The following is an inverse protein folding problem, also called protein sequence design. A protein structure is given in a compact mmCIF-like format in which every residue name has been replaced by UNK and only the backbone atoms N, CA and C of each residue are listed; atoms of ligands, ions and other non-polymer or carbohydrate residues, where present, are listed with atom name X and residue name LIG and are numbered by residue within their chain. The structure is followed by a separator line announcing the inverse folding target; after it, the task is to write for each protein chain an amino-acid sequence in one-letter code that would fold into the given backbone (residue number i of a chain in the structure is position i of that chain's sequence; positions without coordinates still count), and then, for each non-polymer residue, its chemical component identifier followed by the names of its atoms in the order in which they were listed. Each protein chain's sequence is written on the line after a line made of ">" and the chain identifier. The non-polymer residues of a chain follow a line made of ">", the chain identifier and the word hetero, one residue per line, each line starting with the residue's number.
data_IF_525118162418
#
_entry.id   IF_525118162418
#
_cell.length_a   1.000
_cell.length_b   1.000
_cell.length_c   1.000
_cell.angle_alpha   90.00
_cell.angle_beta   90.00
_cell.angle_gamma   90.00
#
_symmetry.space_group_name_H-M   'P 1'
#
loop_
_entity.id
_entity.type
_entity.pdbx_description
1 polymer ?
#
# COMPACT_ATOMS: atom_id res chain seq x y z
N UNK A 1 9.05 -12.42 -33.30
CA UNK A 1 8.03 -12.55 -31.92
C UNK A 1 8.19 -13.07 -30.53
N UNK A 2 8.34 -13.32 -29.08
CA UNK A 2 9.18 -13.90 -28.46
C UNK A 2 7.56 -14.87 -28.27
N UNK A 3 7.43 -15.87 -28.41
CA UNK A 3 6.61 -17.18 -28.18
C UNK A 3 6.05 -17.21 -26.40
N UNK A 4 5.29 -16.81 -25.50
CA UNK A 4 5.04 -16.56 -24.33
C UNK A 4 4.05 -17.62 -23.80
N UNK A 5 4.65 -18.84 -23.13
CA UNK A 5 4.01 -19.17 -22.52
C UNK A 5 2.71 -19.27 -21.00
N UNK A 6 1.79 -19.32 -20.99
CA UNK A 6 1.47 -19.29 -19.85
C UNK A 6 1.14 -20.68 -19.30
N UNK A 7 1.98 -20.74 -18.00
CA UNK A 7 1.77 -21.91 -17.45
C UNK A 7 0.61 -21.92 -15.82
N UNK A 8 -0.55 -22.41 -15.98
CA UNK A 8 -1.33 -22.05 -14.54
C UNK A 8 -1.13 -23.53 -13.44
N UNK A 9 0.03 -23.61 -12.58
CA UNK A 9 0.67 -24.45 -11.71
C UNK A 9 0.04 -24.70 -10.03
N UNK A 10 -0.82 -23.93 -9.76
CA UNK A 10 -1.78 -24.27 -8.59
C UNK A 10 -2.64 -23.26 -7.72
N UNK A 11 -3.24 -23.85 -7.16
CA UNK A 11 -4.05 -23.07 -6.31
C UNK A 11 -3.92 -22.87 -4.78
N UNK A 12 -3.92 -21.61 -4.23
CA UNK A 12 -3.51 -21.54 -2.78
C UNK A 12 -4.99 -21.15 -1.80
N UNK A 13 -4.95 -21.78 -0.90
CA UNK A 13 -6.50 -21.62 -0.28
C UNK A 13 -6.29 -20.20 0.35
N UNK A 14 -7.08 -19.17 -0.18
CA UNK A 14 -6.98 -18.40 1.40
C UNK A 14 -8.28 -18.50 2.42
N UNK A 15 -8.13 -18.48 3.09
CA UNK A 15 -9.35 -18.73 4.86
C UNK A 15 -9.91 -17.05 4.52
N UNK A 16 -10.98 -17.10 3.55
CA UNK A 16 -11.61 -15.58 3.72
C UNK A 16 -13.26 -15.90 3.42
N UNK A 17 -13.71 -15.43 4.67
CA UNK A 17 -15.74 -15.45 4.59
C UNK A 17 -16.70 -16.03 3.80
N UNK A 18 -17.59 -16.49 4.23
CA UNK A 18 -18.83 -17.22 3.96
C UNK A 18 -19.13 -16.91 2.68
N UNK A 19 -18.87 -15.97 2.41
CA UNK A 19 -19.81 -15.60 0.64
C UNK A 19 -18.96 -15.50 -0.06
N UNK A 20 -18.72 -17.10 -1.33
CA UNK A 20 -17.86 -17.58 -2.15
C UNK A 20 -16.83 -17.80 -1.63
N UNK A 21 -15.59 -18.79 -1.91
CA UNK A 21 -14.61 -18.51 -1.71
C UNK A 21 -13.39 -18.35 -2.64
N UNK A 22 -13.38 -17.00 -3.06
CA UNK A 22 -12.60 -16.49 -4.07
C UNK A 22 -11.08 -16.98 -3.86
N UNK A 23 -10.75 -17.92 -5.01
CA UNK A 23 -9.00 -18.40 -5.10
C UNK A 23 -7.92 -17.98 -5.48
N UNK A 24 -6.87 -17.96 -5.39
CA UNK A 24 -5.77 -17.10 -5.61
C UNK A 24 -5.29 -18.33 -6.90
N UNK A 25 -4.93 -17.89 -7.77
CA UNK A 25 -4.10 -18.83 -8.76
C UNK A 25 -3.14 -18.27 -9.05
N UNK A 26 -1.88 -19.12 -9.72
CA UNK A 26 -0.63 -18.35 -9.85
C UNK A 26 -0.12 -19.15 -11.39
N UNK A 27 -0.30 -18.45 -12.16
CA UNK A 27 0.15 -17.93 -13.37
C UNK A 27 1.49 -17.77 -13.56
N UNK A 28 2.17 -18.81 -14.09
CA UNK A 28 3.57 -18.12 -14.66
C UNK A 28 3.86 -18.03 -16.11
N UNK A 29 4.25 -16.45 -16.47
CA UNK A 29 4.50 -16.56 -17.81
C UNK A 29 5.90 -16.61 -17.66
N UNK A 30 6.07 -17.51 -19.07
CA UNK A 30 7.69 -17.60 -19.84
C UNK A 30 7.55 -16.90 -20.93
N UNK A 31 8.64 -16.21 -21.28
CA UNK A 31 8.94 -15.84 -22.47
C UNK A 31 10.32 -16.18 -22.50
N UNK A 32 10.52 -16.90 -23.44
CA UNK A 32 11.40 -17.54 -24.51
C UNK A 32 12.48 -16.25 -24.71
N UNK A 33 13.47 -16.25 -23.79
CA UNK A 33 14.42 -14.74 -24.76
C UNK A 33 14.92 -15.12 -26.21
N UNK A 34 15.67 -14.30 -26.84
CA UNK A 34 16.55 -14.43 -28.19
C UNK A 34 17.62 -14.77 -27.88
N UNK A 35 18.10 -14.86 -27.12
CA UNK A 35 19.31 -15.10 -26.65
C UNK A 35 19.87 -16.37 -25.69
N UNK A 36 18.80 -17.01 -25.69
CA UNK A 36 19.06 -18.58 -25.08
C UNK A 36 18.86 -18.23 -23.31
N UNK A 37 18.90 -17.36 -22.54
CA UNK A 37 19.40 -17.15 -21.46
C UNK A 37 18.31 -17.77 -20.43
N UNK A 38 18.56 -18.43 -19.31
CA UNK A 38 17.09 -18.76 -18.72
C UNK A 38 16.86 -17.79 -17.76
N UNK A 39 15.35 -17.08 -18.44
CA UNK A 39 14.87 -16.63 -17.08
C UNK A 39 13.75 -17.22 -16.14
N UNK A 40 14.02 -17.04 -14.76
CA UNK A 40 13.17 -17.26 -13.51
C UNK A 40 11.97 -16.57 -14.06
N UNK A 41 11.11 -17.74 -14.06
CA UNK A 41 9.38 -17.33 -14.58
C UNK A 41 8.91 -16.36 -13.80
N UNK A 42 8.30 -15.29 -14.21
CA UNK A 42 7.92 -14.49 -13.30
C UNK A 42 6.56 -14.98 -12.95
N UNK A 43 6.29 -14.88 -11.38
CA UNK A 43 4.86 -15.38 -10.68
C UNK A 43 4.33 -14.35 -10.51
N UNK A 44 2.68 -14.71 -11.43
CA UNK A 44 1.74 -13.50 -11.57
C UNK A 44 0.74 -13.99 -10.35
N UNK A 45 -0.35 -13.41 -9.71
CA UNK A 45 -1.44 -14.00 -8.80
C UNK A 45 -2.83 -13.53 -9.59
N UNK A 46 -3.69 -13.98 -9.67
CA UNK A 46 -5.02 -13.92 -10.06
C UNK A 46 -5.80 -14.73 -9.21
N UNK A 47 -7.25 -13.40 -9.17
CA UNK A 47 -8.06 -14.09 -8.29
C UNK A 47 -9.40 -15.27 -9.24
N UNK A 48 -10.11 -15.48 -8.81
CA UNK A 48 -11.31 -16.24 -9.58
C UNK A 48 -11.45 -17.79 -9.17
N UNK A 49 -13.02 -17.73 -9.65
CA UNK A 49 -13.86 -19.09 -9.29
C UNK A 49 -13.01 -20.62 -9.47
N UNK A 50 -13.50 -21.58 -8.49
CA UNK A 50 -12.65 -22.46 -8.25
C UNK A 50 -12.87 -23.51 -9.90
N UNK A 51 -13.78 -23.02 -10.62
CA UNK A 51 -14.67 -23.36 -11.94
C UNK A 51 -13.64 -23.11 -12.87
N UNK A 52 -13.38 -21.66 -12.41
CA UNK A 52 -12.30 -21.32 -13.61
C UNK A 52 -11.03 -22.20 -14.05
N UNK A 53 -10.30 -21.92 -12.70
CA UNK A 53 -9.25 -22.83 -12.24
C UNK A 53 -8.76 -24.20 -13.17
N UNK A 54 -10.59 -24.56 -12.67
CA UNK A 54 -10.62 -25.96 -13.38
C UNK A 54 -10.49 -26.08 -15.16
N UNK A 55 -11.44 -25.36 -15.65
CA UNK A 55 -11.40 -24.84 -17.24
C UNK A 55 -9.58 -24.57 -17.50
N UNK A 56 -9.11 -23.53 -17.18
CA UNK A 56 -7.68 -23.20 -17.21
C UNK A 56 -6.81 -24.24 -17.72
N UNK A 57 -6.65 -24.80 -16.08
CA UNK A 57 -6.29 -26.34 -15.82
C UNK A 57 -6.46 -27.43 -16.60
N UNK A 58 -7.56 -27.73 -16.79
CA UNK A 58 -8.04 -28.87 -17.94
C UNK A 58 -7.46 -27.88 -19.49
N UNK A 59 -8.01 -27.30 -20.08
CA UNK A 59 -7.06 -26.49 -21.35
C UNK A 59 -5.81 -26.88 -21.20
N UNK A 60 -4.69 -26.45 -20.10
CA UNK A 60 -3.57 -26.62 -20.27
C UNK A 60 -3.13 -28.13 -20.10
N UNK A 61 -3.70 -28.68 -19.85
CA UNK A 61 -3.46 -30.29 -19.69
C UNK A 61 -3.87 -30.75 -20.89
N UNK A 62 -4.68 -30.36 -21.51
CA UNK A 62 -4.96 -31.14 -22.69
C UNK A 62 -3.67 -30.61 -23.89
N UNK A 63 -3.70 -28.93 -23.81
CA UNK A 63 -2.44 -29.12 -24.67
C UNK A 63 -1.23 -29.48 -24.38
N UNK A 64 -0.75 -29.52 -23.12
CA UNK A 64 0.64 -30.48 -22.95
C UNK A 64 0.09 -31.55 -23.20
N UNK A 65 -0.67 -32.42 -23.01
CA UNK A 65 -0.67 -34.19 -23.40
C UNK A 65 -0.65 -33.91 -24.53
N UNK A 66 -1.25 -33.27 -25.82
CA UNK A 66 -0.88 -33.25 -27.35
C UNK A 66 0.83 -33.08 -27.62
N UNK A 67 1.37 -31.77 -26.85
CA UNK A 67 3.07 -31.35 -26.97
C UNK A 67 3.13 -32.80 -27.08
N UNK A 68 3.25 -33.91 -25.67
CA UNK A 68 4.77 -34.82 -25.09
C UNK A 68 4.11 -35.69 -26.07
N UNK A 69 2.42 -36.28 -26.60
CA UNK A 69 2.46 -37.46 -27.22
C UNK A 69 3.23 -37.21 -28.19
N UNK A 70 3.05 -36.27 -29.36
CA UNK A 70 3.21 -35.80 -30.72
C UNK A 70 5.08 -35.69 -30.55
N UNK A 71 5.61 -35.05 -29.60
CA UNK A 71 6.87 -35.00 -29.42
C UNK A 71 7.84 -36.58 -29.10
N UNK A 72 6.46 -37.28 -28.20
CA UNK A 72 7.48 -38.76 -28.37
C UNK A 72 7.08 -39.28 -29.13
N UNK A 73 6.37 -39.46 -30.24
CA UNK A 73 5.78 -39.96 -31.54
C UNK A 73 6.98 -39.61 -32.34
N UNK A 74 7.27 -38.33 -32.37
CA UNK A 74 8.21 -37.51 -33.34
C UNK A 74 9.70 -38.08 -33.07
N UNK A 75 10.10 -38.07 -31.81
CA UNK A 75 11.19 -38.84 -31.31
C UNK A 75 11.37 -40.24 -31.20
N UNK A 76 10.87 -40.83 -31.18
CA UNK A 76 10.83 -42.82 -31.28
C UNK A 76 10.48 -42.48 -33.09
N UNK A 77 10.62 -42.01 -33.73
CA UNK A 77 10.39 -42.19 -35.36
C UNK A 77 12.19 -41.78 -35.61
N UNK A 78 12.85 -40.60 -34.68
CA UNK A 78 13.90 -40.28 -35.48
C UNK A 78 14.77 -40.95 -34.57
N UNK A 79 15.00 -41.53 -33.52
CA UNK A 79 15.75 -42.50 -32.74
C UNK A 79 16.11 -43.53 -33.47
N UNK A 80 15.27 -44.29 -34.63
CA UNK A 80 15.10 -45.37 -34.69
C UNK A 80 16.61 -45.29 -35.90
N UNK A 81 17.54 -45.84 -36.13
CA UNK A 81 19.01 -45.54 -36.99
C UNK A 81 18.79 -45.93 -37.78
N UNK A 82 17.60 -46.95 -38.31
CA UNK A 82 17.38 -47.89 -39.58
C UNK A 82 16.50 -46.65 -40.66
N UNK A 83 16.06 -45.79 -40.00
CA UNK A 83 15.45 -44.77 -40.96
C UNK A 83 16.39 -43.89 -42.23
N UNK A 84 18.05 -44.26 -41.63
CA UNK A 84 18.90 -43.80 -42.86
C UNK A 84 19.43 -44.66 -43.58
N UNK A 85 18.98 -46.02 -43.38
CA UNK A 85 19.01 -47.21 -44.48
C UNK A 85 18.35 -47.80 -44.99
N UNK A 86 16.86 -47.69 -44.82
CA UNK A 86 15.95 -47.92 -45.50
C UNK A 86 15.49 -46.72 -46.50
N UNK A 87 14.86 -47.04 -47.79
CA UNK A 87 14.50 -46.33 -48.75
C UNK A 87 13.01 -45.75 -48.80
N UNK A 88 12.71 -44.28 -48.43
CA UNK A 88 11.52 -43.71 -47.76
C UNK A 88 11.58 -43.34 -46.08
N UNK A 89 13.11 -43.26 -45.55
CA UNK A 89 13.08 -43.52 -44.23
C UNK A 89 13.18 -41.47 -44.15
N UNK A 90 13.19 -40.64 -44.79
CA UNK A 90 13.72 -39.12 -44.58
C UNK A 90 11.88 -39.00 -45.02
N UNK A 91 11.35 -39.49 -45.95
CA UNK A 91 9.54 -38.97 -46.09
C UNK A 91 9.30 -39.45 -44.81
N UNK A 92 9.36 -40.75 -44.70
CA UNK A 92 8.08 -40.71 -43.24
C UNK A 92 8.78 -39.82 -41.73
N UNK A 93 9.83 -39.35 -41.75
CA UNK A 93 10.30 -38.73 -40.90
C UNK A 93 9.87 -36.93 -41.15
N UNK A 94 9.92 -36.59 -42.31
CA UNK A 94 9.73 -35.60 -43.00
C UNK A 94 7.70 -35.20 -42.67
N UNK A 95 7.11 -36.52 -42.78
CA UNK A 95 5.43 -36.19 -42.70
C UNK A 95 5.01 -36.43 -41.39
N UNK A 96 6.00 -37.28 -40.34
CA UNK A 96 6.10 -37.13 -38.95
C UNK A 96 6.20 -36.08 -38.63
N UNK A 97 7.25 -34.84 -38.93
CA UNK A 97 7.39 -33.95 -38.53
C UNK A 97 5.90 -32.66 -39.28
N UNK A 98 5.34 -32.63 -40.30
CA UNK A 98 4.61 -32.56 -40.87
C UNK A 98 3.25 -32.48 -39.72
N UNK A 99 2.71 -33.93 -39.80
CA UNK A 99 1.98 -33.89 -38.62
C UNK A 99 2.04 -33.57 -36.98
N UNK A 100 3.19 -33.52 -36.60
CA UNK A 100 3.19 -32.69 -35.33
C UNK A 100 3.28 -31.59 -35.55
N UNK A 101 3.55 -30.73 -36.72
CA UNK A 101 3.54 -29.25 -36.59
C UNK A 101 1.57 -28.64 -36.57
N UNK A 102 0.84 -29.85 -37.72
CA UNK A 102 -0.60 -29.76 -37.55
C UNK A 102 -1.06 -29.94 -36.46
N UNK A 103 -0.77 -30.68 -35.88
CA UNK A 103 -1.25 -31.16 -34.73
C UNK A 103 -0.80 -30.28 -32.73
N UNK A 104 0.42 -29.42 -33.30
CA UNK A 104 0.78 -28.75 -32.35
C UNK A 104 0.10 -27.20 -32.72
N UNK A 105 -0.48 -26.97 -34.05
CA UNK A 105 -0.93 -25.71 -33.99
C UNK A 105 -2.36 -25.83 -33.60
N UNK A 106 -2.99 -26.81 -34.16
CA UNK A 106 -4.55 -27.26 -33.78
C UNK A 106 -4.27 -27.10 -32.31
N UNK A 107 -3.75 -27.55 -31.74
CA UNK A 107 -3.48 -27.80 -30.13
C UNK A 107 -3.51 -26.47 -29.70
N UNK A 108 -2.58 -25.83 -29.65
CA UNK A 108 -2.12 -24.16 -30.21
C UNK A 108 -3.04 -23.34 -30.30
N UNK A 109 -4.18 -23.70 -31.00
CA UNK A 109 -5.83 -22.41 -31.71
C UNK A 109 -6.56 -22.77 -31.04
N UNK A 110 -6.59 -24.31 -30.53
CA UNK A 110 -7.60 -24.32 -29.19
C UNK A 110 -7.56 -24.17 -28.03
N UNK A 111 -6.20 -23.73 -27.82
CA UNK A 111 -6.02 -22.86 -26.29
C UNK A 111 -5.73 -21.75 -26.30
N UNK A 112 -5.94 -20.85 -27.26
CA UNK A 112 -5.46 -19.85 -27.24
C UNK A 112 -6.44 -18.82 -26.82
N UNK A 113 -7.96 -19.01 -26.38
CA UNK A 113 -8.93 -18.62 -25.85
C UNK A 113 -8.69 -18.04 -24.68
N UNK A 114 -8.07 -19.39 -23.58
CA UNK A 114 -7.60 -19.54 -22.90
C UNK A 114 -6.44 -18.57 -22.27
N UNK A 115 -5.84 -18.48 -22.88
CA UNK A 115 -4.65 -17.57 -23.38
C UNK A 115 -4.77 -16.38 -22.98
N UNK A 116 -5.82 -15.86 -23.97
CA UNK A 116 -6.15 -14.51 -24.15
C UNK A 116 -6.67 -14.48 -22.74
N UNK A 117 -8.06 -15.12 -22.38
CA UNK A 117 -8.47 -14.46 -21.07
C UNK A 117 -7.39 -14.27 -19.97
N UNK A 118 -6.60 -14.80 -19.74
CA UNK A 118 -5.48 -14.97 -18.64
C UNK A 118 -4.79 -13.79 -18.54
N UNK A 119 -4.30 -13.00 -20.32
CA UNK A 119 -3.56 -12.22 -20.61
C UNK A 119 -5.00 -11.09 -20.06
N UNK A 120 -5.50 -10.83 -20.53
CA UNK A 120 -6.65 -9.56 -20.05
C UNK A 120 -7.14 -9.60 -18.59
N UNK A 121 -6.78 -11.01 -18.02
CA UNK A 121 -7.09 -10.55 -16.26
C UNK A 121 -6.02 -9.92 -16.14
N UNK A 122 -5.03 -10.32 -16.41
CA UNK A 122 -3.66 -10.22 -15.86
C UNK A 122 -2.97 -8.31 -16.15
N UNK A 123 -3.73 -8.05 -17.43
CA UNK A 123 -3.34 -6.41 -18.01
C UNK A 123 -4.59 -5.93 -16.68
N UNK A 124 -5.96 -6.05 -16.71
CA UNK A 124 -7.14 -5.88 -15.73
C UNK A 124 -6.18 -5.20 -14.54
N UNK A 125 -5.49 -6.56 -14.16
CA UNK A 125 -4.89 -6.87 -12.09
C UNK A 125 -4.24 -5.90 -12.53
N UNK A 126 -3.56 -5.79 -12.99
CA UNK A 126 -2.24 -4.52 -13.36
C UNK A 126 -2.74 -3.17 -13.43
N UNK A 127 -3.32 -2.69 -14.21
CA UNK A 127 -3.87 -1.28 -14.22
C UNK A 127 -4.66 -0.86 -12.72
N UNK A 128 -5.37 -2.38 -11.93
CA UNK A 128 -5.83 -1.62 -10.66
C UNK A 128 -4.93 -1.58 -9.46
N UNK A 129 -3.60 -2.02 -9.92
CA UNK A 129 -2.73 -1.63 -8.85
C UNK A 129 -1.90 -0.66 -9.47
N UNK A 130 -1.61 -0.21 -10.58
CA UNK A 130 -0.92 0.53 -10.73
C UNK A 130 -1.87 2.04 -10.51
N UNK A 131 -3.44 1.65 -10.60
CA UNK A 131 -4.22 2.79 -10.20
C UNK A 131 -4.42 3.01 -8.40
N UNK A 132 -4.34 1.97 -7.67
CA UNK A 132 -4.37 2.44 -6.36
C UNK A 132 -2.47 2.79 -6.32
N UNK A 133 -1.29 2.69 -7.00
CA UNK A 133 -0.05 3.03 -6.44
C UNK A 133 -0.16 4.35 -7.24
N UNK A 134 -0.60 5.03 -7.55
CA UNK A 134 -0.66 6.33 -7.86
C UNK A 134 -1.96 6.95 -7.10
N UNK A 135 -2.62 6.58 -6.73
CA UNK A 135 -3.60 6.98 -5.68
C UNK A 135 -2.87 7.27 -4.08
N UNK A 136 -2.07 6.31 -4.16
CA UNK A 136 -1.41 6.35 -2.52
C UNK A 136 -0.43 6.90 -3.21
N UNK A 137 0.48 7.62 -4.11
CA UNK A 137 1.89 8.58 -4.18
C UNK A 137 1.00 9.58 -4.29
N UNK A 138 -0.21 9.99 -4.54
CA UNK A 138 -0.98 11.45 -4.09
C UNK A 138 -1.48 11.65 -2.70
N UNK A 139 -2.02 10.62 -2.53
CA UNK A 139 -2.44 10.70 -1.30
C UNK A 139 -0.93 10.80 0.00
N UNK A 140 0.21 10.82 0.01
CA UNK A 140 1.67 10.73 0.67
C UNK A 140 2.11 11.89 0.04
N UNK A 141 1.27 12.57 -1.30
CA UNK A 141 2.36 14.30 -1.15
C UNK A 141 1.58 14.79 -0.54
N UNK A 142 -0.08 14.81 -0.75
CA UNK A 142 -0.63 15.57 -0.15
C UNK A 142 -0.30 15.64 1.53
N UNK A 143 -0.19 14.51 2.09
CA UNK A 143 -0.01 14.33 3.83
C UNK A 143 1.22 14.72 3.37
N UNK A 144 2.33 15.00 3.16
CA UNK A 144 3.46 15.85 2.98
C UNK A 144 3.27 16.79 3.30
N UNK A 145 2.75 17.64 2.16
CA UNK A 145 2.40 19.08 1.60
C UNK A 145 1.85 19.40 3.33
N UNK A 146 0.82 18.77 3.45
CA UNK A 146 -0.38 19.13 4.95
C UNK A 146 0.77 19.29 6.18
N UNK A 147 1.78 18.37 6.30
CA UNK A 147 2.66 18.35 7.10
C UNK A 147 3.77 19.35 7.11
N UNK A 148 3.91 19.69 6.25
CA UNK A 148 5.14 21.27 5.69
C UNK A 148 4.28 22.49 5.89
N UNK A 149 3.00 21.99 5.89
CA UNK A 149 2.07 23.36 6.08
C UNK A 149 1.92 23.70 7.85
N UNK A 150 2.03 22.43 8.44
CA UNK A 150 1.67 22.19 9.78
C UNK A 150 2.70 22.85 10.27
N UNK A 151 4.05 22.48 10.40
CA UNK A 151 5.12 22.76 10.62
C UNK A 151 5.41 24.27 10.13
N UNK A 152 5.17 24.81 9.31
CA UNK A 152 5.06 26.41 8.82
C UNK A 152 4.75 27.06 9.81
N UNK A 153 3.17 26.79 10.13
CA UNK A 153 2.36 27.34 10.88
C UNK A 153 3.11 27.13 12.83
N UNK A 154 3.33 26.09 12.93
CA UNK A 154 4.25 25.73 14.39
C UNK A 154 5.41 26.38 14.85
N UNK A 155 6.48 26.39 13.65
CA UNK A 155 7.87 27.05 14.00
C UNK A 155 7.59 28.26 13.85
N UNK A 156 6.66 29.07 13.81
CA UNK A 156 6.40 30.59 14.32
C UNK A 156 6.36 30.83 15.62
N UNK A 157 7.17 31.61 15.69
CA UNK A 157 7.39 32.21 17.37
C UNK A 157 6.19 33.48 17.54
N UNK A 158 5.42 32.95 17.55
CA UNK A 158 4.28 34.06 17.73
C UNK A 158 3.27 33.75 18.71
N UNK A 159 3.54 32.46 19.41
CA UNK A 159 2.35 32.22 20.82
C UNK A 159 3.06 33.13 21.99
N UNK A 160 1.66 32.97 23.11
CA UNK A 160 1.79 33.82 23.92
C UNK A 160 0.94 32.87 24.85
N UNK A 161 1.15 33.18 26.23
CA UNK A 161 0.26 32.81 27.24
C UNK A 161 -0.13 33.43 28.63
N UNK A 162 -1.37 33.51 29.08
CA UNK A 162 -1.31 33.94 30.47
C UNK A 162 -1.71 33.29 31.61
N UNK A 163 -1.70 33.34 32.38
CA UNK A 163 -1.90 32.31 33.77
C UNK A 163 -3.29 33.12 34.31
N UNK A 164 -4.57 32.74 34.83
CA UNK A 164 -4.81 33.10 35.84
C UNK A 164 -4.92 32.36 37.03
N UNK A 165 -4.37 32.75 37.63
CA UNK A 165 -4.15 31.49 39.06
C UNK A 165 -5.26 32.21 40.02
N UNK A 166 -5.63 33.43 40.41
CA UNK A 166 -7.13 33.73 41.31
C UNK A 166 -8.29 33.40 41.21
N UNK A 167 -8.62 32.27 40.58
CA UNK A 167 -9.91 31.41 40.13
C UNK A 167 -9.62 30.29 40.85
N UNK A 168 -10.55 29.81 41.31
CA UNK A 168 -11.18 28.45 41.88
C UNK A 168 -10.82 27.09 40.82
N UNK A 169 -10.82 27.80 40.02
CA UNK A 169 -9.56 26.51 39.11
C UNK A 169 -8.74 27.26 38.28
N UNK A 170 -7.37 27.35 38.26
CA UNK A 170 -6.57 28.36 37.21
C UNK A 170 -6.65 27.44 35.78
N UNK A 171 -6.91 28.87 35.35
CA UNK A 171 -7.11 28.97 33.75
C UNK A 171 -5.80 29.47 32.93
N UNK A 172 -5.56 28.78 31.61
CA UNK A 172 -4.51 29.15 31.09
C UNK A 172 -5.03 29.74 29.70
N UNK A 173 -5.30 31.24 29.55
CA UNK A 173 -4.87 31.66 27.98
C UNK A 173 -3.72 31.86 27.38
N UNK A 174 -4.12 31.08 25.90
CA UNK A 174 -3.27 31.31 25.05
C UNK A 174 -3.54 31.76 23.69
N UNK A 175 -2.67 32.82 23.21
CA UNK A 175 -3.22 33.76 22.19
C UNK A 175 -1.91 33.99 21.49
N UNK A 176 -2.52 34.85 20.30
CA UNK A 176 -1.08 34.69 19.39
C UNK A 176 -0.57 36.99 18.99
N UNK A 177 0.46 36.50 19.67
CA UNK A 177 1.01 38.17 19.39
C UNK A 177 0.66 38.91 17.49
N UNK A 178 0.77 37.76 16.62
CA UNK A 178 0.74 38.62 15.62
C UNK A 178 -0.77 39.22 15.18
N UNK A 179 -1.78 38.38 15.65
CA UNK A 179 -3.05 38.63 15.69
C UNK A 179 -3.88 39.39 16.81
N UNK A 180 -4.95 40.16 16.51
CA UNK A 180 -5.78 41.29 17.04
C UNK A 180 -6.51 40.15 17.59
N UNK A 181 -6.58 40.00 19.54
CA UNK A 181 -7.42 39.37 19.76
C UNK A 181 -8.79 39.56 19.88
N UNK A 182 -9.69 38.45 19.55
CA UNK A 182 -11.41 38.73 19.42
C UNK A 182 -11.80 39.66 20.81
N UNK A 183 -11.08 38.87 21.97
CA UNK A 183 -11.68 40.44 22.88
C UNK A 183 -10.52 40.87 23.42
N UNK A 184 -10.28 41.52 24.36
CA UNK A 184 -9.25 42.35 25.50
C UNK A 184 -8.94 40.98 26.17
N UNK A 185 -7.56 40.87 26.26
CA UNK A 185 -6.52 39.90 26.71
C UNK A 185 -6.78 40.38 28.22
N UNK A 186 -7.34 39.26 29.53
CA UNK A 186 -6.99 39.47 30.70
C UNK A 186 -5.48 40.00 31.28
N UNK A 187 -5.80 40.71 32.34
CA UNK A 187 -4.51 40.98 33.08
C UNK A 187 -4.71 39.96 33.88
N UNK A 188 -3.13 39.30 33.81
CA UNK A 188 -3.08 37.84 33.92
C UNK A 188 -1.71 37.85 34.90
N UNK A 189 -1.55 36.91 36.50
CA UNK A 189 -0.84 36.78 37.55
C UNK A 189 0.65 36.77 36.52
N UNK A 190 0.65 35.74 35.52
CA UNK A 190 1.60 35.46 34.94
C UNK A 190 1.48 35.62 33.75
N UNK A 191 2.52 35.65 32.82
CA UNK A 191 2.55 35.53 31.30
C UNK A 191 3.97 35.44 30.82
N UNK A 192 3.85 34.68 29.40
CA UNK A 192 4.95 34.93 29.18
C UNK A 192 5.49 35.90 28.60
N UNK A 193 7.02 35.74 28.49
CA UNK A 193 8.24 37.03 29.06
C UNK A 193 8.17 37.18 27.12
N UNK A 194 8.02 36.27 26.37
CA UNK A 194 8.41 36.28 24.85
C UNK A 194 7.50 35.36 24.06
N UNK A 195 7.30 35.45 22.69
CA UNK A 195 6.85 35.11 21.90
C UNK A 195 7.60 33.37 21.43
N UNK A 196 6.76 32.40 21.60
CA UNK A 196 7.39 31.27 21.52
C UNK A 196 7.00 30.14 19.82
N UNK A 197 7.20 29.28 19.79
CA UNK A 197 7.07 28.92 18.56
C UNK A 197 6.26 27.68 19.84
N UNK A 198 5.55 26.68 18.65
CA UNK A 198 4.12 25.92 19.00
C UNK A 198 5.19 24.59 20.43
N UNK A 199 6.58 24.47 20.01
CA UNK A 199 7.17 23.53 20.74
C UNK A 199 7.58 23.65 22.23
N UNK A 200 8.00 25.16 22.30
CA UNK A 200 8.14 26.14 23.31
C UNK A 200 7.02 26.18 24.22
N UNK A 201 5.68 26.59 23.59
CA UNK A 201 4.61 26.75 24.03
C UNK A 201 4.43 25.81 24.48
N UNK A 202 4.08 24.54 24.25
CA UNK A 202 4.02 23.04 24.74
C UNK A 202 4.84 22.48 26.38
N UNK A 203 6.07 22.95 25.92
CA UNK A 203 6.68 23.15 27.28
C UNK A 203 6.33 23.70 28.05
N UNK A 204 5.95 25.12 28.10
CA UNK A 204 5.65 25.92 28.79
C UNK A 204 4.07 25.40 29.65
N UNK A 205 3.87 25.17 29.08
CA UNK A 205 1.97 24.69 29.01
C UNK A 205 2.36 23.60 30.08
N UNK A 206 2.93 22.80 29.72
CA UNK A 206 3.52 21.35 30.75
C UNK A 206 4.00 21.89 31.69
N UNK A 207 5.02 22.85 31.70
CA UNK A 207 5.53 23.38 33.27
C UNK A 207 4.80 24.06 34.14
N UNK A 208 3.78 24.45 33.21
CA UNK A 208 2.62 25.48 34.56
C UNK A 208 1.63 24.38 35.03
N UNK A 209 1.96 22.68 35.15
CA UNK A 209 1.10 21.85 35.58
C UNK A 209 1.64 21.31 36.87
N UNK A 210 2.90 22.19 37.16
CA UNK A 210 2.70 22.18 38.87
C UNK A 210 2.10 22.73 39.59
N UNK A 211 1.41 23.81 39.03
CA UNK A 211 0.79 24.52 39.89
C UNK A 211 -1.01 24.01 39.66
N UNK A 212 -1.16 23.13 38.99
CA UNK A 212 -2.59 22.20 39.18
C UNK A 212 -3.61 22.63 37.86
N UNK A 213 -2.79 23.49 37.26
CA UNK A 213 -3.66 23.51 36.30
C UNK A 213 -4.30 22.80 34.83
N UNK A 214 -5.47 22.92 34.81
CA UNK A 214 -5.74 21.64 33.84
C UNK A 214 -6.66 21.69 32.43
N UNK A 215 -6.96 23.61 33.11
CA UNK A 215 -7.95 23.83 31.63
C UNK A 215 -7.09 25.15 30.91
N UNK A 216 -6.74 24.90 29.53
CA UNK A 216 -6.15 25.33 28.46
C UNK A 216 -7.94 26.50 27.68
N UNK A 217 -7.83 27.85 27.41
CA UNK A 217 -8.19 28.54 26.98
C UNK A 217 -7.40 28.90 25.44
N UNK A 218 -7.97 28.71 24.88
CA UNK A 218 -7.18 28.96 23.12
C UNK A 218 -8.40 30.31 23.28
N UNK A 219 -7.62 31.50 22.39
CA UNK A 219 -8.41 32.55 21.84
C UNK A 219 -8.81 32.60 20.80
N UNK A 220 -10.20 33.33 20.23
CA UNK A 220 -10.51 32.21 19.06
C UNK A 220 -9.92 32.73 18.11
N UNK A 221 -9.70 34.38 17.63
CA UNK A 221 -9.08 34.60 16.31
C UNK A 221 -7.50 33.64 16.23
N UNK A 222 -7.10 33.39 17.32
CA UNK A 222 -5.87 33.13 17.04
C UNK A 222 -5.98 31.25 16.48
N UNK A 223 -7.33 30.98 17.18
CA UNK A 223 -7.31 29.48 16.58
C UNK A 223 -8.03 29.56 15.30
N UNK A 224 -9.12 30.70 14.72
CA UNK A 224 -9.35 30.45 13.48
C UNK A 224 -8.26 31.10 12.27
N UNK A 225 -7.17 31.79 12.95
CA UNK A 225 -6.40 31.96 12.42
C UNK A 225 -5.54 30.42 11.44
N UNK A 226 -4.86 29.89 12.38
CA UNK A 226 -4.32 28.64 12.34
C UNK A 226 -5.37 27.67 11.30
N UNK A 227 -6.56 28.04 11.87
CA UNK A 227 -7.53 27.05 10.92
C UNK A 227 -7.43 27.40 9.50
N UNK A 228 -7.70 28.50 8.70
CA UNK A 228 -6.89 29.53 7.76
C UNK A 228 -5.88 29.19 7.15
N UNK A 229 -4.69 29.15 8.33
CA UNK A 229 -3.61 29.05 7.64
C UNK A 229 -3.04 27.41 6.88
N UNK A 230 -3.53 26.71 7.84
CA UNK A 230 -3.43 25.56 7.63
C UNK A 230 -4.62 25.04 6.86
N UNK A 231 -5.30 25.45 6.30
CA UNK A 231 -6.72 25.23 5.03
C UNK A 231 -5.91 25.03 3.91
N UNK A 232 -7.03 23.77 3.05
CA UNK A 232 -6.47 23.80 1.56
C UNK A 232 -7.59 24.35 0.99
N UNK A 233 -7.90 24.83 -0.16
CA UNK A 233 -8.19 25.24 -1.18
C UNK A 233 -9.21 24.56 -1.76
N UNK A 234 -10.93 24.52 -1.12
CA UNK A 234 -11.74 23.25 -1.68
C UNK A 234 -11.52 22.24 -0.35
N UNK A 235 -11.23 22.01 0.58
CA UNK A 235 -11.32 21.02 2.02
C UNK A 235 -12.43 22.03 2.80
N UNK A 236 -12.84 20.99 4.04
CA UNK A 236 -13.30 21.88 5.11
C UNK A 236 -12.27 22.43 5.93
N UNK A 237 -12.52 23.45 6.25
CA UNK A 237 -11.04 23.92 7.28
C UNK A 237 -10.89 23.22 8.16
N UNK A 238 -9.80 22.80 8.32
CA UNK A 238 -9.07 22.42 9.11
C UNK A 238 -9.34 22.69 10.92
N UNK A 239 -9.40 21.34 11.15
CA UNK A 239 -10.14 21.43 12.66
C UNK A 239 -8.70 21.85 13.48
N UNK A 240 -8.52 23.20 14.78
CA UNK A 240 -7.64 23.53 15.20
C UNK A 240 -6.83 22.49 15.97
N UNK A 241 -7.68 21.75 16.68
CA UNK A 241 -7.64 20.58 17.38
C UNK A 241 -6.37 19.43 16.59
N UNK A 242 -6.54 18.87 15.23
CA UNK A 242 -6.19 18.19 14.73
C UNK A 242 -4.36 18.77 14.47
N UNK A 243 -4.43 20.00 14.24
CA UNK A 243 -3.03 20.72 14.08
C UNK A 243 -2.01 20.57 15.30
N UNK A 244 -2.92 21.50 16.21
CA UNK A 244 -2.14 20.90 17.75
C UNK A 244 -1.52 19.58 17.98
N UNK A 245 -2.37 18.41 17.75
CA UNK A 245 -2.49 17.52 17.74
C UNK A 245 -1.01 16.82 17.25
N UNK A 246 -0.86 17.24 15.99
CA UNK A 246 -0.03 16.63 15.50
C UNK A 246 1.27 17.62 15.40
N UNK A 247 1.83 18.74 15.95
CA UNK A 247 2.60 19.33 16.44
C UNK A 247 3.54 19.35 17.21
N UNK A 248 2.73 19.28 18.31
CA UNK A 248 2.69 18.53 19.81
C UNK A 248 4.06 17.18 19.69
N UNK A 249 4.64 17.43 20.77
CA UNK A 249 5.31 15.98 21.16
C UNK A 249 5.17 14.73 21.68
N UNK A 250 3.84 15.42 22.77
CA UNK A 250 2.78 14.92 23.72
C UNK A 250 1.43 14.66 22.50
N UNK A 251 0.91 13.41 23.29
CA UNK A 251 -0.09 13.44 22.80
C UNK A 251 -1.52 13.96 23.50
N UNK A 252 -1.61 14.98 22.78
CA UNK A 252 -3.15 15.85 22.92
C UNK A 252 -4.50 15.56 22.89
N UNK A 253 -4.95 14.83 23.64
CA UNK A 253 -6.38 13.76 23.02
C UNK A 253 -7.10 15.19 22.94
N UNK A 254 -7.24 16.44 23.80
CA UNK A 254 -7.33 17.83 23.53
C UNK A 254 -7.06 18.78 24.18
N UNK A 255 -6.82 19.68 23.26
CA UNK A 255 -6.08 20.80 23.28
C UNK A 255 -6.39 22.06 24.02
N UNK A 256 -7.92 21.51 24.55
CA UNK A 256 -8.27 22.29 25.96
C UNK A 256 -7.78 21.93 27.77
N UNK A 257 -7.41 20.86 27.38
CA UNK A 257 -6.98 20.30 28.39
C UNK A 257 -4.68 19.67 28.58
N UNK A 258 -4.25 19.96 29.39
CA UNK A 258 -2.77 19.74 29.61
C UNK A 258 -2.97 17.98 29.89
N UNK A 259 -2.31 17.85 29.09
CA UNK A 259 -2.55 16.24 29.30
C UNK A 259 -1.71 15.59 30.93
N UNK A 260 -2.08 14.46 31.43
CA UNK A 260 -1.58 13.95 32.61
C UNK A 260 -0.12 13.34 32.36
N UNK A 261 0.99 13.04 33.10
CA UNK A 261 1.76 12.82 32.88
C UNK A 261 1.59 11.17 32.27
N UNK A 262 1.92 10.79 30.84
CA UNK A 262 1.46 9.16 30.57
C UNK A 262 2.79 8.98 31.52
N UNK A 263 2.72 7.56 32.49
CA UNK A 263 3.51 6.86 33.35
C UNK A 263 3.69 6.04 31.95
N UNK A 264 5.15 5.86 31.40
CA UNK A 264 5.69 5.18 30.40
C UNK A 264 4.69 3.88 30.49
N UNK A 265 3.88 4.21 28.80
CA UNK A 265 3.29 3.02 28.57
C UNK A 265 4.32 1.91 28.07
N UNK A 266 4.60 0.56 28.15
CA UNK A 266 5.17 0.18 28.27
C UNK A 266 5.41 -0.34 26.98
N UNK A 267 6.56 -0.02 26.76
CA UNK A 267 7.35 -0.63 25.25
C UNK A 267 7.36 -2.35 25.12
N UNK A 268 5.81 -2.71 24.31
CA UNK A 268 6.01 -3.67 24.08
C UNK A 268 6.86 -4.66 23.59
N UNK A 269 7.64 -5.78 24.84
CA UNK A 269 8.65 -6.20 24.27
C UNK A 269 8.14 -6.83 23.38
N UNK A 270 9.37 -7.02 22.44
CA UNK A 270 8.88 -8.35 21.23
C UNK A 270 9.23 -9.33 21.45
N UNK A 271 7.59 -9.80 21.06
CA UNK A 271 7.75 -11.15 21.25
C UNK A 271 8.25 -11.83 20.41
N UNK A 272 9.68 -12.60 21.10
CA UNK A 272 10.30 -13.31 20.45
C UNK A 272 9.58 -14.82 19.75
N UNK A 273 10.19 -14.47 18.37
CA UNK A 273 9.36 -15.58 16.97
C UNK A 273 10.03 -16.83 17.86
N UNK A 274 10.46 -17.24 18.47
CA UNK A 274 10.73 -19.05 18.76
C UNK A 274 10.51 -19.48 17.10
N UNK A 275 12.03 -19.73 17.05
CA UNK A 275 12.11 -20.88 15.83
C UNK A 275 11.94 -22.29 16.19
N UNK A 276 10.50 -22.79 16.19
CA UNK A 276 10.79 -24.31 16.14
C UNK A 276 10.89 -24.49 14.89
N UNK A 277 11.98 -25.18 14.49
CA UNK A 277 12.50 -26.27 13.29
C UNK A 277 12.17 -27.37 13.90
N UNK A 278 11.13 -28.01 13.39
CA UNK A 278 11.07 -29.96 13.39
C UNK A 278 10.87 -30.75 12.46
#
# INVERSE_FOLDING_TARGET
>A
MAETVLIVIGEKKQYASAVSPERLFFVYSVTAPPDGLHHRPERKVLRGSGELYRRWVTAARTYEAVLVEEETRLDRLSRLRWTDLLSGGRQRVARARQCYRERTDAAAAAYRPVQEEIEERLAARGAEIEARERKRRIAATERRERADRFRSVADKAVWGWILLAKRKTPIVVVFRHDIAPARALPRGDRRSAEPLDAAGLEESLLGLRTVRIMIVRWESAAREAVADECSVPGASPEQFGHWWQTVTAQSWPNPARIPERSGRRGRPSPVGWDDDSG
#
